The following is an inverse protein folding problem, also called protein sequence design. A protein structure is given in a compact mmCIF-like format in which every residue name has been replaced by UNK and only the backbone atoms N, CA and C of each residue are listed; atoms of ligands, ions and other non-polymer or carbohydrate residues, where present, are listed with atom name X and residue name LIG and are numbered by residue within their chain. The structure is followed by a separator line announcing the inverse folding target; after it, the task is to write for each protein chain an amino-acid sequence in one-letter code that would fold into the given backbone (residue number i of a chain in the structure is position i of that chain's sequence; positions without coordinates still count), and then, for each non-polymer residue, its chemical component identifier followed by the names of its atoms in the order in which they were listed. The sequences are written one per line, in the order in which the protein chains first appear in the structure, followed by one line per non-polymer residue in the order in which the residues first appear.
data_IF_454518802334
#
_entry.id   IF_454518802334
#
_cell.length_a   1.000
_cell.length_b   1.000
_cell.length_c   1.000
_cell.angle_alpha   90.00
_cell.angle_beta   90.00
_cell.angle_gamma   90.00
#
_symmetry.space_group_name_H-M   'P 1'
#
loop_
_entity.id
_entity.type
_entity.pdbx_description
1 polymer ?
#
# COMPACT_ATOMS: atom_id res chain seq x y z
N UNK A 1 -7.53 -24.86 45.59
CA UNK A 1 -7.87 -25.44 44.36
C UNK A 1 -8.59 -25.18 43.62
N UNK A 2 -9.50 -24.11 43.06
CA UNK A 2 -9.56 -23.33 41.96
C UNK A 2 -9.22 -22.70 41.13
N UNK A 3 -7.52 -21.69 41.94
CA UNK A 3 -6.77 -21.05 41.19
C UNK A 3 -5.69 -22.15 40.22
N UNK A 4 -5.33 -23.23 41.06
CA UNK A 4 -4.08 -24.27 40.06
C UNK A 4 -4.96 -24.59 38.80
N UNK A 5 -6.33 -25.23 38.43
CA UNK A 5 -7.24 -25.67 38.02
C UNK A 5 -7.52 -24.16 36.50
N UNK A 6 -7.60 -23.09 37.16
CA UNK A 6 -7.98 -21.53 36.60
C UNK A 6 -6.50 -21.37 35.53
N UNK A 7 -5.18 -21.79 36.61
CA UNK A 7 -4.22 -21.59 35.63
C UNK A 7 -3.61 -23.19 34.74
N UNK A 8 -4.07 -24.20 35.02
CA UNK A 8 -3.94 -25.22 34.56
C UNK A 8 -4.47 -24.71 33.01
N UNK A 9 -5.74 -24.27 32.83
CA UNK A 9 -6.84 -24.33 31.91
C UNK A 9 -6.04 -23.05 31.22
N UNK A 10 -5.44 -22.27 31.76
CA UNK A 10 -4.93 -20.72 30.85
C UNK A 10 -3.74 -21.16 30.03
N UNK A 11 -2.53 -22.09 30.61
CA UNK A 11 -1.33 -22.92 30.43
C UNK A 11 -1.70 -23.84 29.08
N UNK A 12 -2.72 -24.42 29.28
CA UNK A 12 -3.75 -24.84 27.68
C UNK A 12 -3.80 -24.31 27.11
N UNK A 13 -4.51 -23.36 27.08
CA UNK A 13 -5.35 -22.18 25.88
C UNK A 13 -3.76 -21.55 25.12
N UNK A 14 -3.20 -21.09 26.20
CA UNK A 14 -1.81 -20.48 25.40
C UNK A 14 -0.85 -21.24 24.73
N UNK A 15 -0.83 -22.62 25.00
CA UNK A 15 -0.07 -23.67 23.72
C UNK A 15 -1.00 -23.56 22.67
N UNK A 16 -2.55 -24.02 23.02
CA UNK A 16 -3.11 -23.86 21.40
C UNK A 16 -3.08 -22.78 20.75
N UNK A 17 -2.98 -21.39 21.52
CA UNK A 17 -2.39 -20.14 20.76
C UNK A 17 -0.99 -20.25 20.14
N UNK A 18 -0.33 -20.72 20.87
CA UNK A 18 1.08 -20.85 20.24
C UNK A 18 1.23 -22.25 18.98
N UNK A 19 0.40 -23.14 19.08
CA UNK A 19 0.61 -24.43 18.49
C UNK A 19 -0.51 -23.65 16.57
N UNK A 20 -1.18 -23.15 17.01
CA UNK A 20 -2.36 -22.24 15.97
C UNK A 20 -1.81 -21.51 15.09
N UNK A 21 -1.34 -21.63 14.06
CA UNK A 21 -0.94 -20.93 13.14
C UNK A 21 -1.99 -19.42 12.93
N UNK A 22 -1.73 -18.26 12.77
CA UNK A 22 -2.88 -17.77 12.24
C UNK A 22 -2.95 -17.29 11.04
N UNK A 23 -2.01 -17.48 9.99
CA UNK A 23 -1.98 -17.54 8.63
C UNK A 23 -3.28 -18.99 8.38
N UNK A 24 -2.62 -20.35 8.63
CA UNK A 24 -3.71 -21.32 8.74
C UNK A 24 -4.83 -21.07 8.89
N UNK A 25 -5.47 -20.35 10.27
CA UNK A 25 -6.46 -20.53 10.79
C UNK A 25 -7.49 -19.31 9.82
N UNK A 26 -6.88 -18.48 9.16
CA UNK A 26 -7.55 -17.47 8.28
C UNK A 26 -7.64 -18.30 6.91
N UNK A 27 -7.04 -19.23 6.54
CA UNK A 27 -7.34 -19.85 5.54
C UNK A 27 -8.22 -21.34 5.74
N UNK A 28 -8.22 -21.59 6.75
CA UNK A 28 -9.52 -22.68 6.89
C UNK A 28 -10.60 -21.68 7.30
N UNK A 29 -10.84 -20.57 7.80
CA UNK A 29 -11.81 -20.09 8.11
C UNK A 29 -12.61 -19.73 6.28
N UNK A 30 -11.48 -19.29 5.87
CA UNK A 30 -12.14 -19.08 4.01
C UNK A 30 -12.60 -20.05 3.85
N UNK A 31 -12.00 -21.08 3.34
CA UNK A 31 -12.49 -22.63 3.27
C UNK A 31 -14.34 -23.10 3.45
N UNK A 32 -14.23 -22.76 5.05
CA UNK A 32 -15.65 -22.72 5.95
C UNK A 32 -16.38 -22.01 5.72
N UNK A 33 -16.11 -20.86 5.11
CA UNK A 33 -16.88 -19.56 4.66
C UNK A 33 -17.42 -19.73 2.59
N UNK A 34 -16.54 -20.50 2.07
CA UNK A 34 -16.27 -20.67 0.96
C UNK A 34 -17.65 -22.07 0.74
N UNK A 35 -17.16 -22.55 1.52
CA UNK A 35 -17.87 -24.08 1.40
C UNK A 35 -19.86 -23.98 2.07
N UNK A 36 -19.81 -22.93 2.81
CA UNK A 36 -20.63 -22.97 3.36
C UNK A 36 -21.53 -21.88 2.60
N UNK A 37 -21.09 -20.96 2.01
CA UNK A 37 -21.44 -20.11 0.50
C UNK A 37 -22.06 -21.35 -0.24
N UNK A 38 -21.31 -22.40 -0.84
CA UNK A 38 -21.40 -23.00 -2.05
C UNK A 38 -22.35 -23.88 -1.55
N UNK A 39 -22.75 -24.93 -0.43
CA UNK A 39 -23.86 -25.35 -0.10
C UNK A 39 -25.26 -24.47 -0.09
N UNK A 40 -25.29 -22.95 0.54
CA UNK A 40 -26.45 -22.15 0.43
C UNK A 40 -26.76 -22.15 -0.62
N UNK A 41 -25.75 -21.75 -1.41
CA UNK A 41 -26.30 -22.19 -3.06
C UNK A 41 -26.87 -22.96 -3.26
N UNK A 42 -26.11 -23.89 -3.46
CA UNK A 42 -26.83 -25.46 -3.93
C UNK A 42 -28.40 -25.79 -3.15
N UNK A 43 -28.53 -25.37 -2.01
CA UNK A 43 -29.79 -25.54 -1.00
C UNK A 43 -30.94 -24.18 -2.11
N UNK A 44 -30.25 -23.25 -2.24
CA UNK A 44 -30.91 -22.17 -2.82
C UNK A 44 -31.56 -23.37 -4.52
N UNK A 45 -30.72 -23.66 -4.97
CA UNK A 45 -30.98 -24.09 -5.91
C UNK A 45 -31.78 -25.17 -6.00
N UNK A 46 -31.48 -26.10 -5.57
CA UNK A 46 -32.39 -27.39 -5.08
C UNK A 46 -34.25 -26.85 -4.91
N UNK A 47 -34.12 -25.84 -4.04
CA UNK A 47 -35.46 -25.27 -3.45
C UNK A 47 -36.26 -24.48 -4.81
N UNK A 48 -35.74 -24.21 -5.97
CA UNK A 48 -35.81 -23.52 -6.90
C UNK A 48 -35.95 -21.75 -6.38
N UNK A 49 -35.52 -21.25 -5.88
CA UNK A 49 -35.38 -19.79 -5.26
C UNK A 49 -33.62 -18.77 -6.10
N UNK A 50 -34.28 -17.85 -6.08
CA UNK A 50 -32.93 -17.16 -7.13
C UNK A 50 -31.77 -16.60 -5.34
N UNK A 51 -30.80 -17.54 -5.43
CA UNK A 51 -29.88 -17.22 -4.41
C UNK A 51 -29.26 -15.70 -4.19
N UNK A 52 -28.87 -15.61 -5.06
CA UNK A 52 -28.30 -14.09 -5.33
C UNK A 52 -29.56 -12.49 -5.18
N UNK A 53 -30.78 -12.92 -5.72
CA UNK A 53 -32.11 -12.35 -4.78
C UNK A 53 -32.22 -12.13 -3.51
N UNK A 54 -32.24 -13.10 -2.74
CA UNK A 54 -32.22 -13.75 -1.62
C UNK A 54 -31.09 -13.24 -0.79
N UNK A 55 -29.68 -13.46 -0.76
CA UNK A 55 -28.86 -12.33 -0.22
C UNK A 55 -29.08 -11.07 -0.82
N UNK A 56 -29.30 -10.57 -1.88
CA UNK A 56 -29.52 -8.98 -2.35
C UNK A 56 -30.49 -8.39 -0.75
N UNK A 57 -31.61 -9.17 -0.74
CA UNK A 57 -32.72 -8.34 0.59
C UNK A 57 -31.75 -8.15 1.69
N UNK A 58 -30.50 -8.93 1.95
CA UNK A 58 -29.92 -8.78 3.45
C UNK A 58 -28.91 -7.35 3.23
N UNK A 59 -28.54 -7.07 2.21
CA UNK A 59 -27.81 -5.83 2.07
C UNK A 59 -28.21 -4.53 2.43
N UNK A 60 -27.87 -3.82 3.34
CA UNK A 60 -28.01 -2.55 4.11
C UNK A 60 -27.40 -1.73 3.00
N UNK A 61 -28.15 -0.49 2.90
CA UNK A 61 -27.89 0.35 2.13
C UNK A 61 -26.16 0.98 2.45
N UNK A 62 -25.85 1.03 3.35
CA UNK A 62 -24.45 1.50 3.82
C UNK A 62 -23.57 0.73 3.61
N UNK A 63 -24.37 -0.85 3.34
CA UNK A 63 -23.00 -1.60 3.32
C UNK A 63 -23.21 -2.08 1.59
N UNK A 64 -24.50 -1.62 0.82
CA UNK A 64 -23.87 -1.66 -0.54
C UNK A 64 -22.98 -0.45 -0.76
N UNK A 65 -23.22 0.93 -0.40
CA UNK A 65 -22.46 1.95 -0.68
C UNK A 65 -20.58 1.97 -0.37
N UNK A 66 -20.58 1.32 0.66
CA UNK A 66 -18.73 0.60 1.34
C UNK A 66 -18.02 -0.01 -0.06
N UNK A 67 -19.18 -1.74 -0.26
CA UNK A 67 -18.77 -2.15 -1.45
C UNK A 67 -18.52 -1.51 -2.49
N UNK A 68 -19.45 -0.48 -3.11
CA UNK A 68 -18.97 0.25 -4.28
C UNK A 68 -17.63 0.96 -4.23
N UNK A 69 -18.16 1.82 -3.14
CA UNK A 69 -16.79 2.61 -3.05
C UNK A 69 -15.14 1.72 -2.95
N UNK A 70 -15.56 0.38 -2.34
CA UNK A 70 -14.27 -0.03 -2.14
C UNK A 70 -14.09 -1.04 -3.59
N UNK A 71 -15.08 -1.49 -4.33
CA UNK A 71 -15.06 -1.74 -5.79
C UNK A 71 -14.13 -0.46 -6.71
N UNK A 72 -14.88 0.43 -6.91
CA UNK A 72 -14.65 1.57 -7.64
C UNK A 72 -13.03 1.45 -7.26
N UNK A 73 -12.64 1.88 -6.06
CA UNK A 73 -11.04 2.21 -5.36
C UNK A 73 -10.14 0.80 -6.19
N UNK A 74 -10.42 -0.48 -5.89
CA UNK A 74 -9.73 -1.37 -7.06
C UNK A 74 -9.70 -1.35 -8.36
N UNK A 75 -10.64 -0.81 -8.90
CA UNK A 75 -10.56 -0.69 -10.02
C UNK A 75 -9.65 0.67 -10.85
N UNK A 76 -9.79 1.77 -10.16
CA UNK A 76 -8.87 2.60 -10.63
C UNK A 76 -7.68 2.53 -9.90
N UNK A 77 -6.93 1.76 -8.77
CA UNK A 77 -6.25 1.19 -8.78
C UNK A 77 -5.68 -0.48 -10.08
N UNK A 78 -6.26 -0.63 -10.70
CA UNK A 78 -5.94 -1.73 -11.73
C UNK A 78 -5.84 -1.06 -12.42
N UNK A 79 -6.20 0.02 -13.08
CA UNK A 79 -6.13 1.17 -14.53
C UNK A 79 -5.11 2.01 -14.22
N UNK A 80 -4.51 2.57 -12.72
CA UNK A 80 -3.48 2.99 -12.28
C UNK A 80 -2.30 2.36 -12.39
N UNK A 81 -2.07 0.83 -12.50
CA UNK A 81 -1.03 0.61 -12.38
C UNK A 81 0.23 0.28 -13.75
N UNK A 82 -0.75 0.68 -14.89
CA UNK A 82 0.01 0.54 -15.83
C UNK A 82 0.61 1.42 -16.68
N UNK A 83 2.45 1.74 -17.23
CA UNK A 83 2.96 3.16 -17.52
C UNK A 83 1.92 3.97 -18.10
N UNK A 84 1.72 5.14 -17.92
CA UNK A 84 0.65 6.37 -19.08
C UNK A 84 1.86 7.08 -19.28
N UNK A 85 2.67 7.79 -18.13
CA UNK A 85 3.09 8.84 -18.46
C UNK A 85 4.09 9.38 -17.41
N UNK A 86 5.44 9.80 -17.59
CA UNK A 86 6.63 10.01 -16.63
C UNK A 86 6.06 10.90 -15.42
N UNK A 87 5.23 12.16 -15.83
CA UNK A 87 4.40 12.88 -14.84
C UNK A 87 3.83 12.11 -14.10
N UNK A 88 2.69 11.22 -14.70
CA UNK A 88 1.69 10.26 -13.55
C UNK A 88 2.65 9.53 -12.67
N UNK A 89 3.79 8.83 -13.40
CA UNK A 89 4.34 7.81 -12.61
C UNK A 89 5.47 9.18 -11.41
N UNK A 90 5.88 9.89 -11.02
CA UNK A 90 6.58 10.76 -10.48
C UNK A 90 5.47 11.41 -9.13
N UNK A 91 4.10 11.76 -10.03
CA UNK A 91 3.21 12.16 -8.77
C UNK A 91 2.58 11.28 -8.28
N UNK A 92 2.75 9.62 -8.30
CA UNK A 92 2.05 8.54 -7.64
C UNK A 92 3.07 7.88 -6.69
N UNK A 93 4.65 8.37 -7.05
CA UNK A 93 6.13 8.33 -6.43
C UNK A 93 5.84 9.34 -4.94
N UNK A 94 5.86 10.56 -5.57
CA UNK A 94 5.21 11.43 -4.89
C UNK A 94 4.21 11.23 -3.45
N UNK A 95 3.43 11.29 -3.86
CA UNK A 95 2.35 10.91 -3.03
C UNK A 95 2.53 9.87 -1.41
N UNK A 96 3.24 9.01 -2.57
CA UNK A 96 3.36 7.36 -1.64
C UNK A 96 4.69 7.92 -0.73
N UNK A 97 5.28 8.57 -1.04
CA UNK A 97 6.71 9.49 0.05
C UNK A 97 5.96 10.37 0.59
N UNK A 98 4.94 11.34 0.46
CA UNK A 98 4.12 12.41 1.14
C UNK A 98 3.24 11.29 2.73
N UNK A 99 3.19 10.28 2.09
CA UNK A 99 1.97 9.29 3.17
C UNK A 99 2.54 8.30 3.88
N UNK A 100 4.20 8.05 3.55
CA UNK A 100 5.68 7.52 4.67
C UNK A 100 6.32 8.63 5.55
N UNK A 101 5.90 9.96 4.82
CA UNK A 101 6.47 11.26 5.72
C UNK A 101 5.91 10.87 7.07
N UNK A 102 6.43 11.17 7.77
CA UNK A 102 6.53 11.65 9.38
C UNK A 102 6.87 12.84 9.82
N UNK A 103 6.16 13.99 9.99
CA UNK A 103 6.53 15.50 10.21
C UNK A 103 6.95 15.05 12.29
N UNK A 104 7.74 15.72 12.43
CA UNK A 104 8.47 15.78 13.66
C UNK A 104 7.43 17.71 14.28
N UNK A 105 6.48 17.23 14.93
CA UNK A 105 5.31 18.13 15.22
C UNK A 105 6.18 19.07 16.40
N UNK A 106 6.78 18.53 17.00
CA UNK A 106 7.75 18.96 18.57
C UNK A 106 8.63 20.03 17.76
N UNK A 107 9.34 19.38 17.07
CA UNK A 107 10.68 20.43 16.16
C UNK A 107 9.97 21.59 15.43
N UNK A 108 8.88 21.51 14.96
CA UNK A 108 8.47 22.42 14.33
C UNK A 108 7.70 23.62 15.05
N UNK A 109 6.92 23.50 16.52
CA UNK A 109 6.35 23.73 17.41
C UNK A 109 7.18 24.80 17.84
N UNK A 110 8.36 24.06 17.96
CA UNK A 110 9.77 24.87 19.14
C UNK A 110 10.05 25.69 17.88
N UNK A 111 10.69 25.71 16.98
CA UNK A 111 10.78 26.25 15.53
C UNK A 111 10.13 27.85 15.43
N UNK A 112 8.74 27.25 15.21
CA UNK A 112 7.25 27.84 15.37
C UNK A 112 7.72 29.32 16.42
N UNK A 113 7.12 28.54 17.79
CA UNK A 113 7.86 29.82 19.53
C UNK A 113 8.67 30.38 18.57
N UNK A 114 10.35 30.16 18.88
CA UNK A 114 11.53 31.22 18.63
C UNK A 114 11.11 31.89 17.59
N UNK A 115 10.65 31.57 16.60
CA UNK A 115 10.53 32.73 15.79
C UNK A 115 9.43 33.89 15.72
N UNK A 116 8.44 33.22 16.63
CA UNK A 116 7.45 34.30 17.21
C UNK A 116 7.51 34.79 18.23
N UNK A 117 8.76 34.52 19.18
CA UNK A 117 9.49 35.36 20.24
C UNK A 117 10.16 35.93 20.05
N UNK A 118 11.13 35.67 18.28
CA UNK A 118 11.89 36.58 18.08
C UNK A 118 11.33 38.17 17.09
N UNK A 119 9.93 38.02 16.67
CA UNK A 119 9.01 38.63 16.07
C UNK A 119 8.63 39.86 16.74
N UNK A 120 8.17 40.90 16.46
CA UNK A 120 7.69 41.94 16.85
C UNK A 120 6.27 41.81 17.66
N UNK A 121 6.06 42.01 18.36
CA UNK A 121 4.72 42.12 19.48
C UNK A 121 4.07 42.93 18.77
N UNK A 122 2.63 42.93 18.50
CA UNK A 122 2.02 44.28 18.24
C UNK A 122 0.57 43.75 18.32
N UNK A 123 0.10 45.27 19.15
CA UNK A 123 -1.03 45.10 19.90
C UNK A 123 -2.22 45.47 18.93
N UNK A 124 -3.25 44.79 18.52
CA UNK A 124 -4.16 44.37 17.50
C UNK A 124 -5.25 45.79 18.51
N UNK A 125 -5.86 46.60 17.49
CA UNK A 125 -7.51 47.36 18.29
C UNK A 125 -8.02 46.76 19.29
N UNK A 126 -8.04 45.52 19.15
CA UNK A 126 -8.95 44.92 20.50
C UNK A 126 -8.03 44.54 21.95
N UNK A 127 -6.77 44.88 21.63
CA UNK A 127 -6.13 45.12 22.86
C UNK A 127 -5.55 43.59 23.44
N UNK A 128 -5.43 42.42 21.82
CA UNK A 128 -5.02 41.58 22.32
C UNK A 128 -3.42 41.48 21.24
N UNK A 129 -2.06 41.14 22.35
CA UNK A 129 -1.11 40.91 21.63
C UNK A 129 -1.04 40.04 21.07
N UNK A 130 -1.13 39.81 19.36
CA UNK A 130 -0.81 39.00 18.83
C UNK A 130 0.86 39.48 18.15
N UNK A 131 2.22 37.69 18.26
CA UNK A 131 3.11 38.17 17.44
C UNK A 131 3.14 37.82 16.30
N UNK A 132 3.42 39.07 15.92
CA UNK A 132 2.89 38.92 13.91
C UNK A 132 4.44 38.82 13.64
N UNK A 133 4.61 38.22 13.05
CA UNK A 133 5.73 37.77 11.68
C UNK A 133 5.98 39.26 11.00
N UNK A 134 6.63 40.30 11.39
CA UNK A 134 6.71 41.07 10.44
C UNK A 134 7.76 40.83 9.03
N UNK A 135 8.67 40.04 9.29
CA UNK A 135 9.63 39.86 8.22
C UNK A 135 9.01 38.44 7.68
N UNK A 136 8.42 37.97 7.45
CA UNK A 136 7.53 36.77 7.25
C UNK A 136 9.06 35.49 7.04
N UNK A 137 9.47 35.56 8.32
CA UNK A 137 9.85 34.41 8.33
C UNK A 137 9.38 33.13 8.63
N UNK A 138 8.42 32.75 9.07
CA UNK A 138 8.30 31.72 9.27
C UNK A 138 7.00 31.53 8.55
N UNK A 139 6.17 32.26 8.24
CA UNK A 139 4.87 32.30 7.13
C UNK A 139 6.01 32.98 6.01
N UNK A 140 6.68 32.37 5.36
CA UNK A 140 7.63 32.94 4.06
C UNK A 140 6.40 33.41 2.91
N UNK A 141 6.70 34.20 2.05
CA UNK A 141 6.06 34.63 0.92
C UNK A 141 6.99 34.77 -0.36
N UNK A 142 6.45 34.65 -1.53
CA UNK A 142 7.69 34.35 -2.36
C UNK A 142 9.10 36.02 -2.30
N UNK A 143 9.18 36.69 -1.89
CA UNK A 143 9.70 37.33 -1.50
C UNK A 143 10.93 37.75 -0.69
N UNK A 144 10.34 36.49 0.90
CA UNK A 144 11.20 36.31 1.51
C UNK A 144 12.32 35.33 1.32
N UNK A 145 13.15 35.81 2.38
CA UNK A 145 14.91 35.57 1.98
C UNK A 145 15.01 34.90 3.29
N UNK A 146 14.42 34.58 4.04
CA UNK A 146 14.47 33.94 5.82
C UNK A 146 15.50 32.62 5.71
N UNK A 147 15.07 31.64 4.52
CA UNK A 147 15.14 30.43 4.10
C UNK A 147 17.15 30.53 3.75
N UNK A 148 17.36 31.40 3.23
CA UNK A 148 18.72 31.43 3.10
C UNK A 148 20.38 31.29 4.47
N UNK A 149 19.43 31.28 5.31
CA UNK A 149 20.47 31.45 6.40
C UNK A 149 20.36 29.52 7.07
N UNK A 150 18.98 29.13 6.26
CA UNK A 150 18.97 27.60 7.30
C UNK A 150 19.87 26.82 6.91
N UNK A 151 20.28 26.32 8.26
CA UNK A 151 21.02 25.05 8.50
C UNK A 151 20.63 24.14 8.97
N UNK A 152 20.14 23.00 8.19
CA UNK A 152 19.91 22.04 9.14
C UNK A 152 20.34 21.12 9.97
N UNK A 153 20.04 20.45 10.84
CA UNK A 153 20.46 19.72 11.87
C UNK A 153 21.34 18.51 10.95
N UNK A 154 22.73 17.68 11.38
CA UNK A 154 22.64 16.65 10.78
C UNK A 154 21.74 15.63 11.02
N UNK A 155 21.14 15.23 11.96
CA UNK A 155 19.99 14.18 11.93
C UNK A 155 19.10 14.52 11.07
N UNK A 156 18.61 15.37 10.39
CA UNK A 156 17.53 15.79 9.58
C UNK A 156 18.18 15.59 8.41
N UNK A 157 19.52 15.63 7.95
CA UNK A 157 19.81 15.33 6.64
C UNK A 157 20.25 14.02 6.34
N UNK A 158 20.47 13.24 7.52
CA UNK A 158 20.54 11.66 7.37
C UNK A 158 19.27 11.37 7.47
N UNK A 159 18.44 11.77 7.87
CA UNK A 159 16.85 11.21 7.68
C UNK A 159 16.33 11.02 6.08
N UNK A 160 16.64 12.38 5.59
CA UNK A 160 16.57 12.82 4.51
C UNK A 160 17.58 11.85 3.12
N UNK A 161 18.27 11.62 3.44
CA UNK A 161 19.83 10.69 2.49
C UNK A 161 19.41 9.08 3.12
N UNK A 162 18.25 8.92 3.92
CA UNK A 162 17.84 7.30 4.07
C UNK A 162 16.67 7.09 3.44
N UNK A 163 15.98 8.49 3.13
CA UNK A 163 14.66 8.39 2.63
C UNK A 163 15.06 7.88 1.16
N UNK A 164 16.06 8.68 0.69
CA UNK A 164 16.65 8.52 -1.16
C UNK A 164 17.00 7.18 -1.36
N UNK A 165 17.80 6.54 -0.22
CA UNK A 165 18.82 5.68 -0.33
C UNK A 165 17.50 4.21 -0.30
N UNK A 166 16.36 4.40 0.72
CA UNK A 166 15.03 3.53 -0.07
C UNK A 166 14.49 3.87 -0.58
N UNK A 167 14.00 4.86 -1.71
CA UNK A 167 13.50 5.23 -2.84
C UNK A 167 14.54 4.23 -4.13
N UNK A 168 15.64 4.59 -3.87
CA UNK A 168 16.60 3.96 -4.53
C UNK A 168 16.53 2.73 -4.92
N UNK A 169 16.81 1.92 -3.36
CA UNK A 169 16.25 0.75 -3.61
C UNK A 169 15.15 -0.08 -4.24
N UNK A 170 14.00 0.38 -3.61
CA UNK A 170 12.61 0.58 -4.27
C UNK A 170 12.40 0.12 -6.32
N UNK A 171 13.35 1.51 -6.24
CA UNK A 171 13.25 1.04 -8.11
C UNK A 171 14.13 -0.03 -8.57
N UNK A 172 15.49 -0.24 -7.71
CA UNK A 172 16.52 -0.99 -8.35
C UNK A 172 15.79 -2.77 -8.05
N UNK A 173 14.61 -3.07 -6.97
CA UNK A 173 14.26 -4.49 -6.85
C UNK A 173 13.44 -4.89 -7.64
N UNK A 174 12.94 -4.28 -8.21
CA UNK A 174 12.05 -4.81 -9.92
C UNK A 174 13.18 -5.19 -10.69
N UNK A 175 13.95 -5.43 -10.67
CA UNK A 175 14.81 -6.26 -11.56
C UNK A 175 15.35 -8.05 -11.20
N UNK A 176 14.97 -8.14 -10.27
CA UNK A 176 15.32 -9.92 -9.98
C UNK A 176 14.10 -10.94 -10.54
N UNK A 177 14.21 -11.05 -12.05
CA UNK A 177 12.82 -12.54 -12.12
C UNK A 177 13.99 -13.82 -11.63
N UNK A 178 12.55 -14.46 -10.83
CA UNK A 178 13.20 -15.94 -10.34
C UNK A 178 13.50 -16.86 -11.79
N UNK A 179 14.09 -17.78 -11.49
CA UNK A 179 15.02 -18.60 -12.41
C UNK A 179 14.71 -19.88 -12.47
N UNK A 180 13.06 -19.85 -12.51
CA UNK A 180 12.40 -21.35 -12.69
C UNK A 180 11.82 -21.54 -13.95
N UNK A 181 12.15 -20.73 -14.94
CA UNK A 181 11.98 -20.99 -16.12
C UNK A 181 12.86 -21.82 -17.16
N UNK A 182 12.27 -22.54 -18.05
CA UNK A 182 13.58 -23.38 -18.76
C UNK A 182 14.66 -22.44 -19.50
N UNK A 183 15.45 -22.84 -19.61
CA UNK A 183 16.45 -22.11 -20.05
C UNK A 183 16.36 -21.92 -21.47
N UNK A 184 16.11 -21.22 -22.55
CA UNK A 184 16.03 -20.84 -23.98
C UNK A 184 17.14 -20.09 -24.35
N UNK A 185 17.97 -19.88 -23.57
CA UNK A 185 19.12 -18.72 -23.95
C UNK A 185 20.01 -19.20 -23.88
N UNK A 186 20.81 -18.94 -24.30
CA UNK A 186 22.48 -18.90 -24.42
C UNK A 186 23.47 -17.57 -23.37
N UNK A 187 23.13 -16.43 -23.81
CA UNK A 187 23.70 -15.52 -22.66
C UNK A 187 22.48 -14.76 -22.42
N UNK A 188 23.30 -13.48 -21.46
CA UNK A 188 21.84 -12.32 -21.07
C UNK A 188 21.20 -11.48 -22.36
N UNK A 189 21.80 -11.30 -22.97
CA UNK A 189 21.19 -10.39 -24.00
C UNK A 189 20.21 -11.12 -25.02
N UNK A 190 20.88 -12.33 -25.30
CA UNK A 190 19.42 -13.44 -25.46
C UNK A 190 18.24 -13.76 -24.32
N UNK A 191 18.59 -13.73 -23.31
CA UNK A 191 17.49 -13.89 -22.49
C UNK A 191 16.82 -12.51 -22.59
N UNK A 192 17.66 -11.51 -22.36
CA UNK A 192 16.32 -10.24 -22.61
C UNK A 192 15.90 -10.26 -24.19
N UNK A 193 16.35 -10.59 -24.86
CA UNK A 193 15.62 -10.41 -26.37
C UNK A 193 14.94 -11.48 -26.40
N UNK A 194 14.60 -13.19 -25.97
CA UNK A 194 13.56 -14.17 -25.96
C UNK A 194 12.56 -13.54 -25.17
N UNK A 195 12.73 -13.19 -23.72
CA UNK A 195 11.91 -12.35 -22.37
C UNK A 195 11.35 -11.09 -23.61
N UNK A 196 11.87 -10.13 -24.42
CA UNK A 196 10.89 -9.19 -25.21
C UNK A 196 10.33 -9.99 -26.16
N UNK A 197 10.59 -10.91 -27.28
CA UNK A 197 9.61 -11.62 -28.11
C UNK A 197 8.51 -12.39 -27.14
N UNK A 198 8.90 -12.85 -26.17
CA UNK A 198 7.95 -13.60 -25.61
C UNK A 198 6.68 -12.52 -25.09
N UNK A 199 7.13 -11.33 -24.82
CA UNK A 199 5.64 -10.58 -24.09
C UNK A 199 4.86 -9.74 -25.56
N UNK A 200 5.84 -10.05 -26.99
CA UNK A 200 4.45 -9.37 -27.76
C UNK A 200 4.08 -10.99 -28.72
N UNK A 201 4.97 -11.94 -28.83
CA UNK A 201 4.42 -12.92 -29.94
C UNK A 201 3.64 -14.50 -28.81
N UNK A 202 3.75 -14.78 -27.86
CA UNK A 202 3.19 -15.73 -27.43
C UNK A 202 1.84 -15.94 -27.30
N UNK A 203 1.03 -14.47 -27.46
CA UNK A 203 -0.09 -13.90 -27.83
C UNK A 203 -0.75 -15.01 -28.93
N UNK A 204 0.05 -14.95 -30.03
CA UNK A 204 -0.14 -15.27 -30.81
C UNK A 204 0.60 -16.93 -31.63
N UNK A 205 1.24 -17.12 -30.36
CA UNK A 205 2.71 -18.37 -31.10
C UNK A 205 2.20 -19.29 -29.70
N UNK A 206 1.00 -18.65 -28.89
CA UNK A 206 0.52 -19.58 -27.90
C UNK A 206 0.36 -21.96 -28.69
N UNK A 207 -0.58 -22.28 -29.45
CA UNK A 207 -0.56 -23.23 -30.03
C UNK A 207 0.43 -24.02 -30.38
N UNK A 208 1.74 -23.00 -31.33
CA UNK A 208 2.25 -23.61 -31.85
C UNK A 208 3.53 -24.06 -30.61
N UNK A 209 3.40 -22.99 -29.79
CA UNK A 209 4.66 -23.61 -28.42
C UNK A 209 3.85 -25.01 -27.75
N UNK A 210 2.08 -24.74 -27.43
CA UNK A 210 1.78 -26.42 -27.16
C UNK A 210 1.89 -27.28 -27.97
N UNK A 211 1.96 -27.27 -29.32
CA UNK A 211 2.36 -28.37 -30.10
C UNK A 211 3.85 -28.86 -29.86
N UNK A 212 4.44 -27.96 -30.07
CA UNK A 212 5.56 -28.45 -29.44
C UNK A 212 6.01 -28.90 -28.10
N UNK A 213 5.17 -28.83 -27.25
CA UNK A 213 5.34 -29.27 -25.92
C UNK A 213 4.49 -30.64 -25.66
N UNK A 214 3.41 -31.02 -26.76
CA UNK A 214 2.53 -31.99 -26.84
C UNK A 214 3.48 -33.21 -28.21
N UNK A 215 4.76 -32.80 -28.97
CA UNK A 215 5.55 -33.70 -29.43
C UNK A 215 4.88 -33.48 -30.90
N UNK A 216 4.77 -32.10 -31.33
CA UNK A 216 5.10 -31.53 -32.90
C UNK A 216 3.53 -32.41 -33.23
N UNK A 217 2.82 -33.18 -32.49
CA UNK A 217 1.51 -33.90 -33.55
C UNK A 217 0.70 -32.80 -33.30
N UNK A 218 0.42 -32.30 -34.56
CA UNK A 218 -0.65 -31.48 -34.86
C UNK A 218 -2.51 -31.86 -34.24
#
# INVERSE_FOLDING_TARGET
KKSAEVNRKEVYAERRRQVVDPSETSRLNRKRDEAEFKLAKAEAEDDGEDFERKRAWDWTIEESERWDKRMEKRKKHVEDVAFQDYTQTARKIYKKQLRELQPDLESYAAEKAKLIRDGTIVETEDGELIAVDRDGEFYADANSLGFIDNKPSKGAIDRLVGDLKKAEDARMRRRKGGDEEDVTYINDKNKQFNQKLARYYNKYTGEIRDSFERGTMV
#
